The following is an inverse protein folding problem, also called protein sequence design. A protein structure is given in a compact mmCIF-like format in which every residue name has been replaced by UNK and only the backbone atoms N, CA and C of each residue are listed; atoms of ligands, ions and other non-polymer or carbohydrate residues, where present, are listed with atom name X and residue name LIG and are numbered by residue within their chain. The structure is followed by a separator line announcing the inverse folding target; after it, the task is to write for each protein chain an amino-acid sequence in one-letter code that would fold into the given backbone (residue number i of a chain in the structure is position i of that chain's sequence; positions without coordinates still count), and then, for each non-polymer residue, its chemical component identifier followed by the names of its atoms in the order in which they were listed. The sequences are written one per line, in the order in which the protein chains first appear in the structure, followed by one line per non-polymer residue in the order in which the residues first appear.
data_IF_839546651349
#
_entry.id   IF_839546651349
#
_cell.length_a   1.000
_cell.length_b   1.000
_cell.length_c   1.000
_cell.angle_alpha   90.00
_cell.angle_beta   90.00
_cell.angle_gamma   90.00
#
_symmetry.space_group_name_H-M   'P 1'
#
loop_
_entity.id
_entity.type
_entity.pdbx_description
1 polymer ?
#
# COMPACT_ATOMS: atom_id res chain seq x y z
N UNK A 1 15.63 -7.20 -26.87
CA UNK A 1 15.02 -7.41 -25.71
C UNK A 1 14.85 -5.88 -24.86
N UNK A 2 14.21 -5.86 -23.96
CA UNK A 2 13.95 -5.41 -22.97
C UNK A 2 13.98 -5.86 -21.68
N UNK A 3 15.03 -5.62 -20.50
CA UNK A 3 15.60 -6.15 -19.40
C UNK A 3 14.76 -5.52 -17.86
N UNK A 4 14.58 -5.80 -17.49
CA UNK A 4 14.37 -5.58 -15.64
C UNK A 4 14.71 -6.43 -15.15
N UNK A 5 15.84 -6.54 -14.27
CA UNK A 5 16.55 -7.53 -13.28
C UNK A 5 17.20 -6.28 -12.09
N UNK A 6 17.00 -7.04 -11.11
CA UNK A 6 18.05 -6.43 -9.68
C UNK A 6 19.19 -7.19 -9.69
N UNK A 7 20.26 -6.38 -10.38
CA UNK A 7 21.65 -6.69 -9.82
C UNK A 7 21.94 -7.44 -8.45
N UNK A 8 21.30 -6.90 -7.90
CA UNK A 8 22.01 -7.09 -5.84
C UNK A 8 21.70 -8.42 -5.47
N UNK A 9 19.81 -8.35 -6.30
CA UNK A 9 19.32 -9.89 -5.49
C UNK A 9 19.08 -10.87 -6.54
N UNK A 10 19.77 -10.52 -8.16
CA UNK A 10 19.58 -11.45 -8.97
C UNK A 10 18.58 -11.63 -9.52
N UNK A 11 17.38 -10.98 -9.04
CA UNK A 11 15.79 -11.39 -9.76
C UNK A 11 15.71 -10.75 -10.96
N UNK A 12 15.50 -11.67 -11.83
CA UNK A 12 14.82 -11.35 -12.83
C UNK A 12 13.40 -11.26 -13.31
N UNK A 13 12.69 -10.22 -13.70
CA UNK A 13 11.06 -9.78 -14.45
C UNK A 13 11.38 -9.46 -15.85
N UNK A 14 11.16 -11.06 -16.31
CA UNK A 14 10.88 -11.40 -18.00
C UNK A 14 9.76 -11.12 -18.48
N UNK A 15 8.43 -10.67 -17.66
CA UNK A 15 6.67 -11.12 -18.46
C UNK A 15 6.71 -9.50 -18.34
N UNK A 16 6.98 -9.15 -19.74
CA UNK A 16 6.14 -7.37 -19.54
C UNK A 16 4.58 -7.24 -19.60
N UNK A 17 4.39 -6.41 -18.79
CA UNK A 17 2.72 -6.57 -18.51
C UNK A 17 1.90 -4.99 -19.19
N UNK A 18 2.45 -3.98 -18.83
CA UNK A 18 1.79 -2.77 -19.42
C UNK A 18 3.40 -2.03 -19.31
N UNK A 19 3.00 -0.36 -20.25
CA UNK A 19 4.25 0.29 -20.17
C UNK A 19 2.84 1.70 -20.08
N UNK A 20 4.08 2.87 -19.74
CA UNK A 20 3.45 4.00 -19.82
C UNK A 20 4.65 4.93 -20.29
N UNK A 21 4.11 6.10 -21.12
CA UNK A 21 5.11 6.61 -21.69
C UNK A 21 5.08 8.45 -20.96
N UNK A 22 6.16 8.68 -20.16
CA UNK A 22 6.14 10.38 -19.28
C UNK A 22 7.01 11.09 -20.82
N UNK A 23 6.44 11.89 -21.66
CA UNK A 23 7.03 12.86 -22.22
C UNK A 23 7.84 13.95 -21.08
N UNK A 24 9.38 14.58 -21.39
CA UNK A 24 10.19 15.00 -20.72
C UNK A 24 9.93 16.44 -20.66
N UNK A 25 9.66 16.95 -19.70
CA UNK A 25 9.54 18.58 -19.69
C UNK A 25 10.08 19.57 -20.40
N UNK A 26 11.68 19.17 -20.57
CA UNK A 26 12.41 19.85 -21.94
C UNK A 26 11.51 20.10 -23.11
N UNK A 27 10.76 19.01 -23.89
CA UNK A 27 10.27 18.74 -25.34
C UNK A 27 11.12 17.83 -25.79
N UNK A 28 12.20 17.09 -25.88
CA UNK A 28 13.05 16.79 -25.94
C UNK A 28 12.90 15.01 -25.63
N UNK A 29 12.80 14.31 -27.30
CA UNK A 29 11.92 13.16 -27.19
C UNK A 29 12.89 12.06 -26.73
N UNK A 30 14.40 12.34 -26.68
CA UNK A 30 15.07 11.56 -26.21
C UNK A 30 15.30 10.82 -24.97
N UNK A 31 14.58 11.95 -24.03
CA UNK A 31 14.46 11.83 -22.62
C UNK A 31 13.09 11.78 -22.07
N UNK A 32 12.25 11.33 -22.90
CA UNK A 32 10.93 10.48 -22.44
C UNK A 32 11.40 9.40 -22.17
N UNK A 33 10.71 9.13 -21.02
CA UNK A 33 11.11 8.20 -20.11
C UNK A 33 9.49 6.67 -20.24
N UNK A 34 9.76 5.47 -20.06
CA UNK A 34 9.42 4.23 -20.90
C UNK A 34 8.87 3.79 -19.26
N UNK A 35 7.96 3.87 -18.31
CA UNK A 35 7.66 3.12 -17.34
C UNK A 35 7.45 1.66 -17.94
N UNK A 36 7.92 0.59 -17.18
CA UNK A 36 7.41 -0.97 -18.16
C UNK A 36 7.34 -1.52 -16.49
N UNK A 37 5.92 -2.24 -16.41
CA UNK A 37 5.59 -3.21 -15.74
C UNK A 37 6.08 -4.41 -15.55
N UNK A 38 6.87 -5.50 -14.97
CA UNK A 38 7.17 -6.37 -15.53
C UNK A 38 6.94 -7.37 -14.17
N UNK A 39 6.46 -8.37 -14.71
CA UNK A 39 6.60 -9.80 -13.76
C UNK A 39 7.28 -11.09 -13.54
N UNK A 40 7.25 -11.78 -13.05
CA UNK A 40 8.21 -13.32 -13.13
C UNK A 40 7.28 -14.62 -13.25
N UNK A 41 7.64 -15.30 -12.98
CA UNK A 41 6.69 -16.81 -13.30
C UNK A 41 6.05 -16.90 -11.78
N UNK A 42 6.36 -16.34 -10.78
CA UNK A 42 5.49 -16.04 -9.29
C UNK A 42 4.67 -15.16 -9.35
N UNK A 43 3.86 -14.64 -10.32
CA UNK A 43 3.63 -13.50 -10.52
C UNK A 43 4.11 -12.21 -9.66
N UNK A 44 5.32 -11.88 -9.07
CA UNK A 44 6.04 -11.09 -8.60
C UNK A 44 6.21 -9.79 -9.46
N UNK A 45 6.42 -8.36 -9.43
CA UNK A 45 6.49 -7.52 -10.17
C UNK A 45 7.36 -6.60 -9.67
N UNK A 46 8.01 -6.02 -10.87
CA UNK A 46 9.05 -4.95 -10.82
C UNK A 46 8.45 -3.89 -11.62
N UNK A 47 9.06 -2.73 -11.53
CA UNK A 47 9.05 -1.21 -12.00
C UNK A 47 10.14 -0.85 -12.82
N UNK A 48 10.62 -1.09 -14.17
CA UNK A 48 11.73 -0.53 -14.66
C UNK A 48 11.51 0.82 -15.85
N UNK A 49 12.40 1.64 -15.42
CA UNK A 49 12.35 2.87 -16.23
C UNK A 49 13.28 2.83 -17.46
N UNK A 50 13.17 3.17 -18.63
CA UNK A 50 13.76 3.09 -20.01
C UNK A 50 13.92 4.88 -20.40
N UNK A 51 14.92 5.05 -20.96
CA UNK A 51 14.63 6.33 -22.12
C UNK A 51 14.25 5.93 -23.48
N UNK A 52 13.88 6.88 -24.32
CA UNK A 52 13.79 6.53 -26.13
C UNK A 52 15.30 6.89 -26.83
N UNK A 53 15.62 7.65 -25.60
CA UNK A 53 17.32 7.40 -26.44
C UNK A 53 18.13 6.71 -25.87
N UNK A 54 17.65 5.77 -25.05
CA UNK A 54 19.08 4.54 -25.17
C UNK A 54 18.15 3.62 -25.87
N UNK A 55 16.87 3.02 -26.10
CA UNK A 55 16.24 2.83 -26.96
C UNK A 55 16.81 2.61 -28.53
N UNK A 56 16.77 3.94 -28.95
CA UNK A 56 17.06 4.08 -30.30
C UNK A 56 18.65 4.06 -30.83
N UNK A 57 19.16 4.61 -29.32
CA UNK A 57 20.59 4.07 -29.34
C UNK A 57 21.07 2.62 -29.59
N UNK A 58 20.48 1.75 -28.86
CA UNK A 58 20.93 0.55 -29.68
C UNK A 58 20.00 -0.09 -30.69
N UNK A 59 19.01 0.22 -31.30
CA UNK A 59 18.52 -0.25 -32.19
C UNK A 59 19.75 0.74 -34.18
N UNK A 60 20.06 2.03 -33.26
CA UNK A 60 21.55 2.06 -34.21
C UNK A 60 22.38 1.69 -34.34
N UNK A 61 22.91 1.19 -33.02
CA UNK A 61 24.51 0.82 -33.00
C UNK A 61 24.37 -0.91 -32.43
N UNK A 62 23.74 -1.30 -32.23
CA UNK A 62 23.93 -3.11 -32.11
C UNK A 62 24.10 -3.54 -33.37
N UNK A 63 24.78 -4.30 -33.48
CA UNK A 63 25.14 -6.12 -34.35
C UNK A 63 23.41 -6.38 -34.08
N UNK A 64 23.63 -7.40 -34.94
CA UNK A 64 22.40 -8.20 -35.30
C UNK A 64 22.34 -9.43 -35.16
N UNK A 65 21.30 -10.40 -33.80
CA UNK A 65 21.94 -11.42 -33.20
C UNK A 65 22.25 -12.72 -34.37
N UNK A 66 23.21 -13.47 -34.32
CA UNK A 66 23.09 -14.14 -35.64
C UNK A 66 23.81 -13.21 -36.92
N UNK A 67 24.24 -12.76 -36.91
CA UNK A 67 24.84 -12.19 -38.05
C UNK A 67 26.13 -11.75 -37.84
N UNK A 68 27.42 -12.26 -38.56
CA UNK A 68 28.40 -11.87 -37.99
C UNK A 68 29.35 -11.25 -39.71
N UNK A 69 28.59 -10.63 -40.48
CA UNK A 69 29.06 -9.85 -41.45
C UNK A 69 29.01 -8.39 -41.66
N UNK A 70 29.64 -7.61 -41.88
CA UNK A 70 29.33 -6.03 -42.42
C UNK A 70 27.43 -5.91 -42.89
N UNK A 71 27.33 -5.14 -42.02
CA UNK A 71 26.15 -4.59 -42.34
C UNK A 71 25.83 -4.08 -43.71
N UNK A 72 24.73 -4.15 -44.03
CA UNK A 72 24.22 -3.52 -45.95
C UNK A 72 24.05 -1.41 -45.39
N UNK A 73 24.42 -1.40 -46.33
CA UNK A 73 24.13 0.42 -46.52
C UNK A 73 22.37 0.26 -47.54
N UNK A 74 21.77 1.35 -46.74
CA UNK A 74 21.23 1.90 -45.56
C UNK A 74 21.02 0.37 -44.49
N UNK A 75 21.38 0.93 -43.43
CA UNK A 75 21.58 -0.19 -42.37
C UNK A 75 20.05 -0.53 -42.34
N UNK A 76 19.71 -2.29 -41.68
CA UNK A 76 18.44 -2.66 -41.25
C UNK A 76 18.01 -1.53 -40.02
N UNK A 77 16.15 -1.14 -40.35
CA UNK A 77 15.62 -0.67 -39.51
C UNK A 77 16.06 1.07 -39.63
N UNK A 78 16.74 1.56 -40.48
CA UNK A 78 16.71 3.00 -40.81
C UNK A 78 15.91 3.17 -41.79
N UNK A 79 15.08 4.18 -41.53
CA UNK A 79 14.12 5.08 -42.36
C UNK A 79 14.95 5.79 -43.42
N UNK A 80 14.35 6.00 -44.75
CA UNK A 80 14.93 6.17 -45.60
C UNK A 80 14.19 7.81 -46.00
N UNK A 81 14.77 8.65 -46.47
CA UNK A 81 13.60 10.10 -47.19
C UNK A 81 12.93 9.65 -48.19
N UNK A 82 12.19 11.00 -48.66
CA UNK A 82 11.34 10.58 -49.48
C UNK A 82 11.05 9.77 -50.46
N UNK A 83 10.23 8.83 -49.34
CA UNK A 83 9.58 7.57 -49.56
C UNK A 83 10.01 6.12 -50.39
N UNK A 84 11.79 6.92 -50.33
CA UNK A 84 12.68 5.34 -51.02
C UNK A 84 12.44 4.41 -50.62
N UNK A 85 12.30 3.19 -51.00
CA UNK A 85 12.23 1.70 -50.55
C UNK A 85 13.42 0.97 -50.37
N UNK A 86 12.86 0.39 -49.28
CA UNK A 86 14.24 -0.24 -48.66
C UNK A 86 15.12 -1.13 -49.60
N UNK A 87 16.31 -0.95 -49.81
CA UNK A 87 16.80 -2.20 -50.44
C UNK A 87 16.67 -3.74 -50.33
N UNK A 88 16.59 -4.53 -51.18
CA UNK A 88 16.23 -6.01 -50.77
C UNK A 88 17.63 -6.24 -50.35
N UNK A 89 18.72 -6.07 -51.07
CA UNK A 89 19.96 -6.86 -49.83
C UNK A 89 19.26 -6.59 -48.12
N UNK A 90 19.49 -4.79 -47.98
CA UNK A 90 19.19 -4.60 -46.15
C UNK A 90 17.67 -4.91 -45.69
N UNK A 91 16.71 -5.33 -46.81
CA UNK A 91 15.42 -6.13 -46.46
C UNK A 91 15.79 -7.57 -46.10
N UNK A 92 16.51 -8.36 -46.47
CA UNK A 92 16.91 -9.45 -46.45
C UNK A 92 17.70 -9.91 -45.22
N UNK A 93 18.48 -9.08 -44.62
CA UNK A 93 19.25 -8.81 -43.64
C UNK A 93 18.06 -8.88 -42.38
N UNK A 94 17.41 -7.80 -42.91
CA UNK A 94 16.34 -7.57 -41.55
C UNK A 94 15.34 -8.57 -41.01
N UNK A 95 15.06 -9.03 -42.40
CA UNK A 95 13.76 -10.25 -42.65
C UNK A 95 14.73 -11.64 -41.79
N UNK A 96 15.62 -11.72 -41.82
CA UNK A 96 16.08 -13.19 -41.42
C UNK A 96 16.84 -13.01 -39.98
N UNK A 97 17.34 -11.53 -39.51
CA UNK A 97 18.01 -11.34 -38.36
C UNK A 97 17.25 -10.05 -37.85
N UNK A 98 15.88 -10.00 -36.89
CA UNK A 98 15.36 -9.05 -36.80
C UNK A 98 15.37 -8.77 -35.18
N UNK A 99 16.46 -9.38 -34.66
CA UNK A 99 16.78 -8.97 -33.09
C UNK A 99 18.01 -8.64 -33.59
N UNK A 100 18.46 -7.36 -32.10
CA UNK A 100 19.60 -6.86 -31.94
C UNK A 100 20.24 -7.57 -31.24
N UNK A 101 21.17 -7.85 -31.12
CA UNK A 101 22.19 -8.63 -30.00
C UNK A 101 22.65 -7.76 -28.54
N UNK A 102 22.52 -6.22 -28.23
CA UNK A 102 22.91 -5.75 -26.95
C UNK A 102 21.14 -5.63 -26.91
N UNK A 103 21.23 -5.74 -25.25
CA UNK A 103 20.02 -5.28 -24.54
C UNK A 103 19.87 -3.90 -24.51
N UNK A 104 17.98 -3.70 -24.05
CA UNK A 104 17.38 -2.24 -23.77
C UNK A 104 17.42 -2.59 -22.14
N UNK A 105 18.50 -1.81 -21.08
CA UNK A 105 18.63 -1.75 -20.24
C UNK A 105 17.81 -0.56 -19.29
N UNK A 106 17.47 -0.48 -17.95
CA UNK A 106 16.76 0.11 -17.00
C UNK A 106 17.74 1.90 -17.49
N UNK A 107 17.29 2.99 -17.32
CA UNK A 107 18.09 3.95 -17.13
C UNK A 107 18.74 3.88 -15.89
N UNK A 108 19.81 4.96 -15.81
CA UNK A 108 20.76 5.54 -14.83
C UNK A 108 21.76 4.23 -14.49
N UNK A 109 22.82 4.44 -13.62
CA UNK A 109 24.40 4.30 -13.64
C UNK A 109 23.63 2.27 -13.56
N UNK A 110 23.05 2.38 -12.33
CA UNK A 110 22.96 0.68 -11.50
C UNK A 110 22.26 -0.23 -12.83
N UNK A 111 21.09 0.30 -13.54
CA UNK A 111 20.40 -0.63 -14.23
C UNK A 111 19.29 -1.46 -14.11
N UNK A 112 18.71 -0.92 -12.65
CA UNK A 112 18.20 -1.75 -11.83
C UNK A 112 16.73 -1.02 -11.55
N UNK A 113 15.86 -2.34 -11.82
CA UNK A 113 14.32 -1.96 -11.02
C UNK A 113 14.24 -0.64 -10.47
N UNK A 114 13.13 0.28 -10.16
CA UNK A 114 12.78 1.51 -9.43
C UNK A 114 12.82 0.76 -8.10
N UNK A 115 11.84 -0.25 -8.26
CA UNK A 115 11.12 -1.20 -7.20
C UNK A 115 10.99 -2.52 -7.94
N UNK A 116 10.81 -3.47 -6.64
CA UNK A 116 10.64 -4.72 -6.64
C UNK A 116 9.36 -5.22 -5.58
N UNK A 117 7.90 -5.94 -5.63
CA UNK A 117 7.38 -6.03 -4.63
C UNK A 117 7.05 -7.95 -5.13
N UNK A 118 6.23 -8.64 -4.01
CA UNK A 118 5.28 -9.71 -4.53
C UNK A 118 4.09 -9.51 -4.99
N UNK A 119 3.55 -8.29 -4.82
CA UNK A 119 2.42 -8.20 -5.75
C UNK A 119 2.13 -7.90 -7.39
N UNK A 120 1.05 -8.82 -7.58
CA UNK A 120 1.34 -8.43 -9.13
C UNK A 120 0.64 -7.51 -10.05
N UNK A 121 1.78 -6.70 -10.06
CA UNK A 121 0.77 -5.83 -10.95
C UNK A 121 0.75 -5.73 -12.03
N UNK A 122 -0.46 -5.15 -12.36
CA UNK A 122 -0.65 -5.26 -14.39
C UNK A 122 -1.01 -4.37 -15.10
N UNK A 123 -1.03 -3.07 -14.53
CA UNK A 123 -1.14 -1.71 -15.16
C UNK A 123 -0.20 -0.71 -14.91
N UNK A 124 0.18 0.43 -15.65
CA UNK A 124 1.33 2.16 -14.64
C UNK A 124 0.71 3.18 -15.36
N UNK A 125 -0.14 4.00 -14.11
CA UNK A 125 -0.20 5.48 -14.70
C UNK A 125 1.00 6.11 -13.91
N UNK A 126 1.66 7.28 -14.41
CA UNK A 126 2.42 7.96 -14.15
C UNK A 126 2.22 9.69 -13.81
N UNK A 127 2.17 10.45 -13.00
CA UNK A 127 2.46 11.79 -12.93
C UNK A 127 3.20 12.01 -12.54
N UNK A 128 3.85 13.25 -13.24
CA UNK A 128 4.71 14.34 -12.73
C UNK A 128 4.11 15.39 -11.65
N UNK A 129 4.70 15.83 -10.70
CA UNK A 129 4.01 16.67 -10.14
C UNK A 129 4.90 17.52 -9.45
N UNK A 130 4.87 18.74 -8.87
CA UNK A 130 5.60 19.84 -8.05
C UNK A 130 4.63 19.59 -6.85
N UNK A 131 5.91 19.50 -5.12
CA UNK A 131 5.12 19.48 -4.12
C UNK A 131 4.66 21.05 -3.73
N UNK A 132 4.36 21.35 -2.44
CA UNK A 132 4.24 23.18 -1.77
C UNK A 132 5.43 23.47 -2.17
N UNK A 133 6.71 23.06 -1.98
CA UNK A 133 8.04 23.77 -1.85
C UNK A 133 8.39 23.45 -3.50
N UNK A 134 7.55 23.13 -4.63
CA UNK A 134 8.47 22.99 -6.19
C UNK A 134 9.28 21.78 -6.38
N UNK A 135 9.43 21.25 -5.25
CA UNK A 135 9.95 19.85 -5.75
C UNK A 135 9.50 18.35 -6.96
N UNK A 136 9.49 18.24 -7.60
CA UNK A 136 8.83 17.61 -8.23
C UNK A 136 9.38 16.26 -8.15
N UNK A 137 8.20 15.41 -8.26
CA UNK A 137 8.14 14.02 -7.67
C UNK A 137 7.63 13.41 -8.99
N UNK A 138 7.48 11.98 -9.23
CA UNK A 138 6.66 11.17 -10.18
C UNK A 138 6.06 10.57 -9.03
N UNK A 139 5.22 9.75 -9.54
CA UNK A 139 3.96 9.33 -8.54
C UNK A 139 3.16 8.07 -9.52
N UNK A 140 3.34 6.93 -9.07
CA UNK A 140 3.04 5.89 -9.97
C UNK A 140 2.12 5.38 -9.54
N UNK A 141 0.59 4.91 -10.32
CA UNK A 141 -0.88 4.33 -9.85
C UNK A 141 -0.44 3.19 -10.52
N UNK A 142 -0.40 1.52 -9.66
CA UNK A 142 -0.34 0.43 -10.19
C UNK A 142 -1.32 -0.24 -10.00
N UNK A 143 -1.80 -1.19 -10.70
CA UNK A 143 -2.84 -1.98 -10.47
C UNK A 143 -2.95 -3.23 -10.21
N UNK A 144 -3.60 -4.18 -9.31
CA UNK A 144 -3.10 -5.63 -8.78
C UNK A 144 -4.12 -6.26 -9.42
N UNK A 145 -3.64 -7.46 -9.44
CA UNK A 145 -4.21 -8.85 -9.69
C UNK A 145 -5.91 -8.60 -8.96
N UNK A 146 -5.56 -8.33 -7.56
CA UNK A 146 -6.83 -7.80 -6.79
C UNK A 146 -8.00 -6.96 -6.68
N UNK A 147 -7.85 -6.06 -7.46
CA UNK A 147 -8.73 -4.87 -7.82
C UNK A 147 -8.22 -3.77 -7.00
N UNK A 148 -7.34 -3.47 -6.85
CA UNK A 148 -6.87 -2.57 -5.88
C UNK A 148 -5.78 -1.67 -6.82
N UNK A 149 -5.76 -0.15 -6.41
CA UNK A 149 -4.52 0.47 -6.65
C UNK A 149 -3.55 0.82 -5.56
N UNK A 150 -2.27 0.95 -6.05
CA UNK A 150 -1.18 1.31 -5.02
C UNK A 150 -0.78 2.47 -6.13
N UNK A 151 -0.39 3.76 -4.72
CA UNK A 151 0.38 4.86 -5.01
C UNK A 151 1.72 4.86 -4.57
N UNK A 152 2.45 4.93 -5.51
CA UNK A 152 4.14 4.72 -5.26
C UNK A 152 4.76 5.85 -5.85
N UNK A 153 5.28 6.69 -4.72
CA UNK A 153 6.57 7.72 -4.64
C UNK A 153 7.52 7.18 -5.59
N UNK A 154 8.30 7.70 -6.92
CA UNK A 154 9.28 7.25 -7.25
C UNK A 154 10.80 7.94 -6.49
N UNK A 155 11.95 6.98 -6.27
CA UNK A 155 12.65 7.40 -5.33
C UNK A 155 13.78 8.83 -5.95
N UNK A 156 14.20 9.33 -5.22
CA UNK A 156 14.75 10.69 -5.86
C UNK A 156 16.33 10.23 -6.09
N UNK A 157 17.25 11.31 -6.09
CA UNK A 157 18.72 11.07 -6.60
C UNK A 157 19.63 10.52 -5.83
N UNK A 158 19.09 10.68 -3.89
CA UNK A 158 19.85 10.38 -2.72
C UNK A 158 20.08 8.92 -2.48
N UNK A 159 21.21 9.03 -2.35
CA UNK A 159 21.37 7.11 -1.77
C UNK A 159 20.53 6.42 -1.16
N UNK A 160 19.60 7.03 0.23
CA UNK A 160 19.08 6.51 0.66
C UNK A 160 17.49 6.73 0.39
N UNK A 161 17.21 7.16 -1.49
CA UNK A 161 15.75 6.96 -1.46
C UNK A 161 15.65 6.17 -2.06
N UNK A 162 14.44 5.23 -1.08
CA UNK A 162 13.35 4.17 -1.75
C UNK A 162 12.36 4.68 -2.58
N UNK A 163 11.72 3.68 -3.11
CA UNK A 163 10.37 4.19 -3.89
C UNK A 163 9.69 3.57 -2.46
N UNK A 164 8.46 4.57 -2.19
CA UNK A 164 7.16 4.53 -1.27
C UNK A 164 6.17 4.00 -1.46
N UNK A 165 5.98 2.98 -0.87
CA UNK A 165 3.84 2.89 -1.45
C UNK A 165 3.03 3.76 -0.44
N UNK A 166 2.27 4.78 -0.63
CA UNK A 166 2.06 5.65 0.30
C UNK A 166 0.40 5.35 0.60
N UNK A 167 0.01 4.25 -0.43
CA UNK A 167 -1.33 3.58 -0.08
C UNK A 167 -1.65 2.95 -0.83
N UNK A 168 -2.63 1.95 -0.73
CA UNK A 168 -3.58 0.71 -1.28
C UNK A 168 -4.86 1.35 -1.41
N UNK A 169 -5.10 1.30 -2.82
CA UNK A 169 -7.08 2.04 -2.42
C UNK A 169 -8.00 0.92 -3.61
N UNK A 170 -8.91 0.52 -2.60
CA UNK A 170 -10.23 0.06 -3.44
C UNK A 170 -10.97 0.93 -3.71
N UNK A 171 -11.01 0.80 -5.45
CA UNK A 171 -11.55 2.17 -5.46
C UNK A 171 -13.33 2.02 -6.58
N UNK A 172 -13.67 0.78 -6.16
CA UNK A 172 -14.79 0.28 -6.45
C UNK A 172 -15.77 0.01 -5.64
N UNK A 173 -17.05 0.15 -5.61
CA UNK A 173 -18.08 -0.51 -4.38
C UNK A 173 -17.89 -1.78 -4.29
N UNK A 174 -18.04 -2.08 -5.43
CA UNK A 174 -18.00 -3.85 -5.19
C UNK A 174 -16.45 -4.23 -6.07
N UNK A 175 -15.87 -4.73 -5.10
CA UNK A 175 -14.59 -5.30 -5.65
C UNK A 175 -14.61 -6.73 -6.55
N UNK A 176 -13.66 -5.81 -7.55
CA UNK A 176 -13.68 -6.33 -8.96
C UNK A 176 -12.36 -6.13 -9.40
N UNK A 177 -11.23 -7.00 -10.07
CA UNK A 177 -10.69 -6.96 -10.94
C UNK A 177 -11.17 -5.30 -11.96
N UNK A 178 -9.50 -4.95 -11.83
CA UNK A 178 -9.39 -3.84 -12.70
C UNK A 178 -9.19 -3.92 -14.23
N UNK A 179 -10.06 -3.63 -15.38
CA UNK A 179 -10.18 -3.25 -16.12
C UNK A 179 -9.46 -2.74 -17.05
N UNK A 180 -9.33 -1.53 -17.11
CA UNK A 180 -8.89 -0.18 -17.59
C UNK A 180 -8.32 0.14 -16.55
N UNK A 181 -7.43 1.51 -16.71
CA UNK A 181 -6.84 2.57 -15.85
C UNK A 181 -6.51 3.63 -17.00
N UNK A 182 -6.89 4.98 -16.72
CA UNK A 182 -6.58 6.20 -17.33
C UNK A 182 -5.98 6.79 -16.91
N UNK A 183 -5.02 7.92 -16.67
CA UNK A 183 -4.53 9.22 -16.23
C UNK A 183 -5.01 10.44 -16.56
N UNK A 184 -5.99 11.21 -15.94
CA UNK A 184 -5.81 12.54 -16.41
C UNK A 184 -5.11 13.36 -15.51
N UNK A 185 -4.22 13.98 -15.90
CA UNK A 185 -3.35 14.75 -15.07
C UNK A 185 -3.83 16.67 -15.06
N UNK A 186 -4.54 16.42 -15.96
CA UNK A 186 -5.32 17.89 -16.17
C UNK A 186 -6.15 18.13 -15.18
N UNK A 187 -7.15 17.38 -14.53
CA UNK A 187 -7.80 17.29 -13.70
C UNK A 187 -7.18 16.50 -12.45
N UNK A 188 -6.33 15.95 -12.94
CA UNK A 188 -5.71 15.31 -11.26
C UNK A 188 -6.50 14.36 -10.45
N UNK A 189 -7.09 13.29 -11.97
CA UNK A 189 -7.92 12.09 -12.18
C UNK A 189 -7.45 11.24 -12.42
N UNK A 190 -7.47 9.69 -11.54
CA UNK A 190 -7.74 8.48 -12.32
C UNK A 190 -9.06 8.36 -12.83
N UNK A 191 -9.21 7.58 -13.78
CA UNK A 191 -10.28 7.32 -13.69
C UNK A 191 -10.18 5.39 -14.22
N UNK A 192 -10.98 4.56 -13.24
CA UNK A 192 -10.87 2.87 -13.64
C UNK A 192 -12.06 2.40 -13.65
N UNK A 193 -12.04 1.20 -14.45
CA UNK A 193 -13.31 0.71 -14.43
C UNK A 193 -12.67 -0.98 -14.51
N UNK A 194 -14.11 -1.82 -13.87
CA UNK A 194 -14.00 -3.03 -14.23
C UNK A 194 -15.74 -3.54 -14.90
N UNK A 195 -15.59 -4.73 -14.99
CA UNK A 195 -17.04 -5.19 -15.33
C UNK A 195 -18.37 -4.92 -15.25
N UNK A 196 -18.58 -3.65 -13.92
CA UNK A 196 -20.01 -3.36 -13.26
C UNK A 196 -19.89 -1.91 -13.42
N UNK A 197 -18.81 -1.24 -13.38
CA UNK A 197 -18.66 0.22 -12.66
C UNK A 197 -17.23 0.81 -13.06
N UNK A 198 -17.76 2.10 -13.69
CA UNK A 198 -16.15 3.14 -13.66
C UNK A 198 -16.32 3.90 -12.06
N UNK A 199 -15.21 4.10 -11.90
CA UNK A 199 -15.09 4.96 -10.67
C UNK A 199 -13.67 6.03 -10.93
N UNK A 200 -14.04 7.47 -10.55
CA UNK A 200 -13.10 8.17 -10.66
C UNK A 200 -12.39 8.36 -9.08
N UNK A 201 -10.75 8.36 -8.86
CA UNK A 201 -10.27 8.38 -8.14
C UNK A 201 -9.52 9.99 -8.33
N UNK A 202 -9.64 10.91 -7.00
CA UNK A 202 -8.55 11.82 -6.93
C UNK A 202 -7.10 11.33 -6.57
N UNK A 203 -6.29 11.95 -7.36
CA UNK A 203 -5.18 11.89 -7.03
C UNK A 203 -4.48 12.66 -5.45
N UNK A 204 -5.42 13.54 -5.78
CA UNK A 204 -4.79 14.56 -4.05
C UNK A 204 -6.43 14.23 -2.92
N UNK A 205 -6.16 12.69 -2.92
CA UNK A 205 -7.26 12.19 -1.85
C UNK A 205 -6.25 12.34 -0.48
N UNK A 206 -6.21 13.51 0.19
CA UNK A 206 -5.89 13.50 1.30
C UNK A 206 -6.51 13.58 2.53
N UNK A 207 -8.16 13.56 2.35
CA UNK A 207 -8.85 13.10 3.47
C UNK A 207 -8.86 11.60 4.16
N UNK A 208 -7.72 10.90 3.59
CA UNK A 208 -7.75 9.71 4.16
C UNK A 208 -6.96 9.29 5.67
N UNK A 209 -5.78 10.89 5.33
CA UNK A 209 -4.95 10.96 6.19
C UNK A 209 -5.50 11.03 7.96
N UNK A 210 -6.58 10.51 8.42
CA UNK A 210 -7.06 10.83 10.17
C UNK A 210 -5.86 11.19 11.31
N UNK A 211 -4.69 10.92 11.12
CA UNK A 211 -3.64 10.47 12.37
C UNK A 211 -3.41 12.38 12.52
N UNK A 212 -4.39 13.29 12.27
CA UNK A 212 -3.65 15.19 12.54
C UNK A 212 -2.51 14.93 11.80
N UNK A 213 -1.62 16.38 12.50
CA UNK A 213 -1.03 16.91 11.36
C UNK A 213 0.34 15.53 11.32
N UNK A 214 0.42 15.11 12.88
CA UNK A 214 1.94 14.20 12.08
C UNK A 214 1.77 12.84 11.20
N UNK A 215 -0.26 12.11 11.24
CA UNK A 215 -0.36 11.63 9.94
C UNK A 215 -0.58 11.87 9.28
N UNK A 216 -1.07 13.46 8.68
CA UNK A 216 -0.53 14.30 7.66
C UNK A 216 0.89 14.05 6.98
N UNK A 217 1.88 14.18 7.56
CA UNK A 217 3.21 14.52 6.89
C UNK A 217 3.70 13.24 7.11
N UNK A 218 3.53 12.48 7.72
CA UNK A 218 3.69 10.77 8.06
C UNK A 218 3.53 9.64 6.52
N UNK A 219 2.35 10.43 5.67
CA UNK A 219 2.02 9.32 4.67
C UNK A 219 3.15 9.98 3.72
N UNK A 220 3.59 10.99 3.75
CA UNK A 220 4.63 11.44 2.82
C UNK A 220 4.49 11.59 1.45
N UNK A 221 2.87 11.79 1.17
CA UNK A 221 2.20 12.05 -0.40
C UNK A 221 2.31 13.68 -0.56
N UNK A 222 2.79 13.54 -1.89
CA UNK A 222 3.66 14.62 -2.15
C UNK A 222 2.20 15.52 -2.69
N UNK A 223 0.81 15.24 -2.96
CA UNK A 223 -0.55 15.60 -2.92
C UNK A 223 -0.65 16.52 -1.95
N UNK A 224 -0.53 16.10 -0.48
CA UNK A 224 -0.83 16.26 0.65
C UNK A 224 -0.44 17.68 1.84
N UNK A 225 -0.80 18.30 2.18
CA UNK A 225 -0.46 18.97 3.34
C UNK A 225 -1.24 19.56 4.78
N UNK A 226 -0.84 20.15 5.59
CA UNK A 226 -1.11 20.09 6.63
C UNK A 226 -1.83 21.97 6.76
N UNK A 227 -2.81 22.11 7.07
CA UNK A 227 -3.45 23.79 6.85
C UNK A 227 -4.83 23.47 7.53
N UNK A 228 -5.02 24.45 7.83
CA UNK A 228 -6.54 24.95 9.02
C UNK A 228 -7.11 23.44 9.77
N UNK A 229 -5.42 23.19 10.61
CA UNK A 229 -6.03 21.73 11.30
C UNK A 229 -6.53 20.80 10.80
N UNK A 230 -6.31 20.27 8.97
CA UNK A 230 -7.06 19.23 8.57
C UNK A 230 -5.60 19.21 7.60
N UNK A 231 -5.72 17.95 7.24
CA UNK A 231 -5.07 17.64 5.91
C UNK A 231 -5.61 17.83 4.67
N UNK A 232 -5.37 18.54 3.09
CA UNK A 232 -5.97 18.75 2.44
C UNK A 232 -4.97 18.50 1.19
N UNK A 233 -5.73 18.88 0.19
CA UNK A 233 -4.83 19.03 -1.44
C UNK A 233 -4.23 20.02 -1.28
N UNK A 234 -2.68 19.90 -1.68
CA UNK A 234 -2.00 21.23 -2.08
C UNK A 234 -2.54 21.80 -3.36
N UNK A 235 -3.65 21.73 -3.82
CA UNK A 235 -4.44 22.21 -4.94
C UNK A 235 -5.56 22.99 -5.04
N UNK A 236 -5.74 22.57 -3.62
CA UNK A 236 -7.22 23.16 -2.63
C UNK A 236 -6.50 24.24 -2.56
N UNK A 237 -5.68 24.81 -1.83
CA UNK A 237 -5.14 25.73 -0.76
C UNK A 237 -4.45 27.08 -2.20
N UNK A 238 -4.61 28.29 -1.72
CA UNK A 238 -3.92 29.23 -2.54
C UNK A 238 -2.51 29.62 -1.29
N UNK A 239 -2.18 29.06 -0.26
CA UNK A 239 -1.24 29.20 0.34
C UNK A 239 -0.44 28.01 0.65
N UNK A 240 0.79 28.38 0.61
CA UNK A 240 1.45 27.06 0.97
C UNK A 240 1.40 26.15 2.43
N UNK A 241 0.69 24.99 2.05
CA UNK A 241 0.78 24.36 3.05
C UNK A 241 1.85 23.73 3.69
N UNK A 242 1.76 23.38 4.98
CA UNK A 242 2.81 22.26 5.82
C UNK A 242 2.85 20.60 5.56
N UNK A 243 3.88 20.89 4.74
CA UNK A 243 4.38 19.74 3.91
C UNK A 243 5.68 18.97 4.04
N UNK A 244 6.20 17.60 4.24
CA UNK A 244 6.97 17.28 4.83
C UNK A 244 7.30 15.79 4.24
N UNK A 245 8.12 15.22 2.96
CA UNK A 245 8.05 14.33 2.41
C UNK A 245 9.86 13.51 2.73
N UNK A 246 10.76 14.40 2.29
CA UNK A 246 11.82 13.54 2.51
C UNK A 246 12.66 13.11 3.64
N UNK A 247 12.43 14.28 4.73
CA UNK A 247 13.57 13.71 5.93
C UNK A 247 12.82 12.30 6.70
N UNK A 248 13.75 11.86 7.75
CA UNK A 248 13.53 10.68 8.27
C UNK A 248 12.48 10.69 9.60
N UNK A 249 11.90 11.87 10.12
CA UNK A 249 10.89 12.58 10.48
C UNK A 249 10.51 13.16 10.33
N UNK A 250 9.58 13.33 9.22
CA UNK A 250 8.42 14.41 8.88
C UNK A 250 7.62 15.30 9.55
N UNK A 251 7.11 14.27 10.64
CA UNK A 251 6.13 15.00 11.60
C UNK A 251 6.60 16.07 12.60
N UNK A 252 8.53 16.24 12.14
CA UNK A 252 8.57 17.30 13.13
C UNK A 252 8.50 19.07 12.60
N UNK A 253 8.05 18.99 11.57
CA UNK A 253 7.47 20.24 11.26
C UNK A 253 5.93 20.77 11.51
N UNK A 254 5.29 19.57 12.31
CA UNK A 254 4.38 20.09 12.98
C UNK A 254 4.22 20.66 13.83
N UNK A 255 3.35 21.74 14.68
CA UNK A 255 3.37 22.47 15.59
C UNK A 255 4.01 22.37 17.25
N UNK A 256 2.75 20.86 16.94
CA UNK A 256 3.28 20.15 18.01
C UNK A 256 4.36 18.72 17.90
N UNK A 257 5.34 18.91 18.51
CA UNK A 257 6.73 18.06 18.61
C UNK A 257 6.13 16.38 18.61
N UNK A 258 5.15 16.28 19.76
CA UNK A 258 4.46 14.76 19.85
C UNK A 258 3.04 14.80 19.67
N UNK A 259 2.88 13.47 18.92
CA UNK A 259 1.77 13.03 18.49
C UNK A 259 0.92 13.31 19.88
N UNK A 260 -0.84 13.83 19.36
CA UNK A 260 -1.75 13.58 20.55
C UNK A 260 -2.15 12.24 20.85
N UNK A 261 -2.07 11.99 22.13
CA UNK A 261 -2.60 10.89 23.13
C UNK A 261 -3.86 10.33 22.77
N UNK A 262 -4.36 8.85 22.50
CA UNK A 262 -5.27 8.46 22.26
C UNK A 262 -6.27 8.83 23.24
N UNK A 263 -7.38 8.69 23.10
CA UNK A 263 -8.50 9.10 23.65
C UNK A 263 -8.92 7.57 24.38
N UNK A 264 -8.90 8.05 25.94
CA UNK A 264 -8.73 6.92 26.96
C UNK A 264 -10.74 6.36 26.84
N UNK A 265 -10.72 4.87 26.72
CA UNK A 265 -11.44 4.34 26.61
C UNK A 265 -12.21 3.06 27.81
N UNK A 266 -12.77 3.01 28.65
CA UNK A 266 -13.06 2.75 29.65
C UNK A 266 -14.05 1.36 29.58
N UNK A 267 -13.92 0.27 30.09
CA UNK A 267 -14.91 -0.78 30.04
C UNK A 267 -14.86 -1.72 31.30
N UNK A 268 -15.98 -1.71 32.06
CA UNK A 268 -16.09 -3.09 32.93
C UNK A 268 -16.47 -3.93 32.78
N UNK A 269 -15.66 -4.74 32.96
CA UNK A 269 -15.98 -6.51 33.07
C UNK A 269 -15.71 -7.01 33.94
N UNK A 270 -16.58 -8.53 34.44
CA UNK A 270 -16.71 -9.57 35.18
C UNK A 270 -15.52 -9.93 35.74
N UNK A 271 -14.49 -10.62 36.61
CA UNK A 271 -13.47 -12.12 36.37
C UNK A 271 -14.08 -12.67 35.89
N UNK A 272 -13.06 -13.45 35.29
CA UNK A 272 -13.03 -15.11 34.06
C UNK A 272 -14.01 -14.84 32.94
N UNK A 273 -14.00 -13.11 32.57
CA UNK A 273 -15.04 -13.34 31.69
C UNK A 273 -13.72 -13.53 30.72
N UNK A 274 -14.38 -13.72 28.88
CA UNK A 274 -13.68 -13.62 28.13
C UNK A 274 -13.61 -12.40 27.67
N UNK A 275 -12.45 -11.37 26.50
CA UNK A 275 -12.87 -10.19 25.97
C UNK A 275 -11.64 -9.86 25.00
N UNK A 276 -11.82 -9.32 24.27
CA UNK A 276 -10.94 -8.44 23.41
C UNK A 276 -10.53 -7.50 23.10
N UNK A 277 -8.87 -6.99 22.56
CA UNK A 277 -8.88 -5.31 22.35
C UNK A 277 -8.52 -5.54 21.17
N UNK A 278 -9.09 -4.68 19.97
CA UNK A 278 -8.78 -4.19 18.71
C UNK A 278 -8.21 -3.04 18.59
N UNK A 279 -6.85 -3.33 17.76
CA UNK A 279 -6.21 -2.08 17.30
C UNK A 279 -6.04 -1.98 15.89
N UNK A 280 -7.07 -0.95 15.28
CA UNK A 280 -6.89 -0.90 13.66
C UNK A 280 -5.69 -0.23 13.29
N UNK A 281 -4.94 -0.94 12.16
CA UNK A 281 -3.63 -0.62 11.78
C UNK A 281 -3.80 0.35 10.49
N UNK A 282 -3.61 2.15 10.82
CA UNK A 282 -3.46 2.68 9.70
C UNK A 282 -1.98 2.45 8.75
N UNK A 283 -1.62 2.79 9.45
CA UNK A 283 0.24 2.37 9.43
C UNK A 283 0.33 1.02 8.77
N UNK A 284 0.21 0.07 7.53
CA UNK A 284 1.26 -0.80 6.82
C UNK A 284 2.81 -0.73 6.84
N UNK A 285 2.98 -0.30 7.33
CA UNK A 285 4.96 0.22 7.68
C UNK A 285 4.91 0.19 9.14
N UNK A 286 4.29 -0.02 10.42
CA UNK A 286 4.45 0.40 11.01
C UNK A 286 4.40 -1.06 12.31
N UNK A 287 5.10 -1.20 13.12
CA UNK A 287 4.69 -2.53 14.08
C UNK A 287 4.02 -1.78 14.92
N UNK A 288 3.27 -2.58 15.41
CA UNK A 288 1.79 -2.27 16.15
C UNK A 288 1.98 -3.21 17.84
N UNK A 289 1.93 -2.89 19.23
CA UNK A 289 2.28 -3.26 20.25
C UNK A 289 1.30 -3.00 20.90
N UNK A 290 0.56 -4.18 21.73
CA UNK A 290 -0.62 -3.85 22.85
C UNK A 290 0.66 -4.35 24.11
N UNK A 291 0.33 -3.15 24.86
CA UNK A 291 1.26 -3.35 26.36
C UNK A 291 0.28 -2.84 27.29
N UNK A 292 0.55 -3.89 28.76
CA UNK A 292 -0.21 -3.76 29.80
C UNK A 292 0.85 -4.03 31.30
N UNK A 293 0.99 -3.23 31.73
CA UNK A 293 1.98 -3.12 33.31
C UNK A 293 3.34 -3.01 32.45
N UNK A 294 4.22 -1.98 31.37
CA UNK A 294 4.90 -2.45 30.83
C UNK A 294 5.51 -3.66 29.97
N UNK A 295 4.87 -4.61 30.16
CA UNK A 295 4.91 -5.48 29.74
C UNK A 295 4.43 -5.77 28.06
N UNK A 296 4.46 -6.10 27.07
CA UNK A 296 4.21 -6.17 25.57
C UNK A 296 3.77 -7.62 25.63
N UNK A 297 2.13 -7.70 25.28
CA UNK A 297 1.33 -9.04 25.27
C UNK A 297 1.21 -9.51 24.03
N UNK A 298 1.20 -8.66 23.00
CA UNK A 298 0.89 -8.68 21.71
C UNK A 298 1.67 -7.98 20.42
N UNK A 299 2.70 -8.49 19.52
CA UNK A 299 3.00 -7.70 18.69
C UNK A 299 2.52 -7.88 17.41
N UNK A 300 2.40 -7.41 16.72
CA UNK A 300 1.53 -6.94 14.86
C UNK A 300 3.01 -6.16 14.57
N UNK A 301 3.19 -7.20 13.03
CA UNK A 301 4.54 -6.72 12.31
C UNK A 301 4.01 -6.15 11.06
N UNK A 302 4.91 -5.35 10.53
CA UNK A 302 4.26 -5.42 8.75
C UNK A 302 4.37 -6.53 7.90
N UNK A 303 2.84 -6.70 7.28
CA UNK A 303 2.23 -8.14 6.51
C UNK A 303 1.38 -8.93 7.09
N UNK A 304 1.35 -8.29 8.48
CA UNK A 304 0.35 -8.95 9.16
C UNK A 304 -0.89 -8.89 8.39
N UNK A 305 -1.64 -9.68 8.10
CA UNK A 305 -2.79 -10.26 7.41
C UNK A 305 -4.02 -9.43 7.94
N UNK A 306 -4.27 -9.48 8.55
CA UNK A 306 -5.95 -9.11 9.20
C UNK A 306 -5.40 -7.05 9.57
N UNK A 307 -6.46 -6.75 9.36
CA UNK A 307 -6.56 -5.14 9.22
C UNK A 307 -6.22 -4.89 10.84
N UNK A 308 -6.13 -5.17 12.09
CA UNK A 308 -6.23 -5.32 13.31
C UNK A 308 -5.72 -6.10 14.04
N UNK A 309 -4.89 -5.50 14.52
CA UNK A 309 -3.93 -6.33 15.94
C UNK A 309 -4.45 -6.18 16.99
N UNK A 310 -5.00 -7.96 16.91
CA UNK A 310 -5.89 -7.93 18.01
C UNK A 310 -5.02 -8.81 19.61
N UNK A 311 -5.70 -8.29 20.52
CA UNK A 311 -5.10 -9.02 21.83
C UNK A 311 -6.48 -9.95 22.23
N UNK A 312 -6.11 -11.03 22.56
CA UNK A 312 -7.22 -12.14 23.78
C UNK A 312 -7.10 -12.20 24.74
N UNK A 313 -8.36 -11.69 25.66
CA UNK A 313 -8.17 -11.86 26.88
C UNK A 313 -9.07 -12.86 27.42
N UNK A 314 -8.42 -14.82 27.05
CA UNK A 314 -9.59 -15.81 27.39
C UNK A 314 -9.96 -15.94 28.28
N UNK A 315 -9.69 -15.52 29.90
CA UNK A 315 -9.89 -15.02 31.24
C UNK A 315 -9.36 -14.41 31.66
N UNK A 316 -10.24 -13.90 32.40
CA UNK A 316 -9.81 -12.25 32.61
C UNK A 316 -9.41 -12.52 34.36
N UNK A 317 -8.25 -12.02 35.13
CA UNK A 317 -7.98 -12.04 35.68
C UNK A 317 -7.86 -10.84 36.45
N UNK A 318 -7.55 -11.14 37.82
CA UNK A 318 -7.33 -9.76 38.93
C UNK A 318 -5.82 -8.37 38.58
N UNK A 319 -4.93 -9.78 37.91
CA UNK A 319 -3.89 -9.26 37.59
C UNK A 319 -3.94 -8.61 36.08
N UNK A 320 -5.13 -8.42 35.29
CA UNK A 320 -4.90 -8.19 33.84
C UNK A 320 -5.53 -7.17 34.36
N UNK A 321 -6.64 -6.39 35.13
CA UNK A 321 -6.87 -5.06 35.15
C UNK A 321 -6.42 -3.81 34.78
N UNK A 322 -6.72 -2.46 34.87
CA UNK A 322 -5.65 -1.56 34.59
C UNK A 322 -5.79 -0.94 32.60
N UNK A 323 -4.68 -0.54 32.91
CA UNK A 323 -4.74 0.03 30.98
C UNK A 323 -4.17 -0.31 30.10
N UNK A 324 -4.27 -1.05 29.27
CA UNK A 324 -3.82 -0.89 28.48
C UNK A 324 -3.71 0.15 27.06
N UNK A 325 -2.36 -0.42 26.46
CA UNK A 325 -2.01 0.74 25.47
C UNK A 325 -1.63 -0.08 23.89
N UNK A 326 -1.93 0.42 22.87
CA UNK A 326 -1.76 0.07 21.51
C UNK A 326 -0.92 0.55 21.00
N UNK A 327 0.12 0.85 20.78
CA UNK A 327 1.08 1.60 20.37
C UNK A 327 1.79 1.73 18.57
N UNK A 328 2.04 2.38 17.92
CA UNK A 328 2.24 2.36 16.32
C UNK A 328 3.77 2.59 16.76
N UNK A 329 4.66 1.86 16.06
CA UNK A 329 6.39 2.62 15.92
C UNK A 329 6.75 2.27 13.86
N UNK A 330 6.78 3.25 13.64
CA UNK A 330 7.16 3.33 12.46
C UNK A 330 8.93 4.10 12.20
N UNK A 331 9.59 3.22 12.60
CA UNK A 331 11.00 3.52 12.69
C UNK A 331 11.38 4.37 14.16
N UNK A 332 11.85 5.70 14.05
CA UNK A 332 11.61 6.46 15.24
C UNK A 332 10.76 7.03 15.43
N UNK A 333 9.42 6.69 14.57
CA UNK A 333 8.53 7.74 15.03
C UNK A 333 7.53 6.83 16.27
N UNK A 334 6.63 7.24 17.20
CA UNK A 334 5.85 6.09 17.97
C UNK A 334 4.59 7.11 18.38
N UNK A 335 3.33 6.39 18.02
CA UNK A 335 2.00 6.74 18.45
C UNK A 335 0.95 5.94 19.29
N UNK A 336 1.03 6.22 20.24
CA UNK A 336 -0.50 5.44 20.96
C UNK A 336 -1.92 5.57 19.90
N UNK A 337 -2.24 4.76 19.42
CA UNK A 337 -3.36 4.31 18.60
C UNK A 337 -4.08 4.10 19.06
N UNK A 338 -4.34 3.23 20.38
CA UNK A 338 -5.65 3.37 21.65
C UNK A 338 -5.15 3.42 23.11
N UNK A 339 -5.74 3.60 23.64
CA UNK A 339 -5.57 3.51 25.23
C UNK A 339 -6.84 3.56 25.81
N UNK A 340 -7.12 1.90 26.39
CA UNK A 340 -7.66 1.06 26.96
C UNK A 340 -7.46 0.92 29.13
N UNK A 341 -9.09 1.24 29.62
CA UNK A 341 -8.68 1.05 30.80
C UNK A 341 -10.05 0.05 31.35
N UNK A 342 -9.56 -1.11 31.44
CA UNK A 342 -9.98 -2.37 32.37
C UNK A 342 -10.47 -2.38 33.41
N UNK A 343 -11.62 -1.87 33.80
CA UNK A 343 -12.26 -1.99 35.66
C UNK A 343 -12.87 -3.22 35.69
N UNK A 344 -12.75 -3.30 36.75
CA UNK A 344 -13.63 -4.65 37.68
C UNK A 344 -15.09 -3.86 37.74
N UNK A 345 -15.96 -4.89 37.09
CA UNK A 345 -17.41 -4.36 37.62
C UNK A 345 -17.43 -4.52 39.17
N UNK A 346 -18.16 -3.14 39.80
CA UNK A 346 -18.96 -2.66 41.17
C UNK A 346 -19.68 -4.02 41.46
N UNK A 347 -19.62 -4.73 42.31
CA UNK A 347 -20.17 -5.54 42.44
C UNK A 347 -21.89 -5.23 43.59
N UNK A 348 -21.58 -3.76 43.38
CA UNK A 348 -22.84 -3.15 44.17
C UNK A 348 -24.37 -3.05 43.61
N UNK A 349 -24.21 -3.36 42.19
CA UNK A 349 -24.99 -3.55 41.53
C UNK A 349 -25.29 -4.68 41.26
N UNK A 350 -24.68 -5.92 41.35
CA UNK A 350 -25.34 -7.34 41.72
C UNK A 350 -25.91 -7.53 42.85
N UNK A 351 -26.00 -7.19 44.10
CA UNK A 351 -26.44 -7.31 45.10
C UNK A 351 -27.78 -6.81 45.16
N UNK A 352 -28.08 -5.25 44.47
CA UNK A 352 -29.17 -4.78 44.56
C UNK A 352 -30.23 -5.43 43.48
N UNK A 353 -30.23 -6.48 42.32
CA UNK A 353 -30.48 -7.19 41.69
C UNK A 353 -31.27 -8.91 42.34
N UNK A 354 -30.22 -9.05 43.07
CA UNK A 354 -30.33 -10.28 44.15
C UNK A 354 -31.29 -10.13 45.36
N UNK A 355 -31.51 -8.69 45.50
CA UNK A 355 -32.31 -8.41 46.61
C UNK A 355 -33.75 -8.57 46.93
N UNK A 356 -34.15 -8.89 45.51
CA UNK A 356 -35.91 -8.49 45.35
C UNK A 356 -36.55 -10.12 45.21
N UNK A 357 -35.28 -11.53 45.44
CA UNK A 357 -35.56 -13.14 45.05
C UNK A 357 -35.70 -13.87 46.35
N UNK A 358 -36.27 -12.84 47.93
CA UNK A 358 -36.37 -13.73 48.87
C UNK A 358 -37.71 -13.14 49.68
N UNK A 359 -38.70 -13.33 49.01
CA UNK A 359 -39.80 -13.27 49.90
C UNK A 359 -40.82 -13.90 48.76
N UNK A 360 -40.79 -15.44 48.89
CA UNK A 360 -42.36 -16.59 48.98
C UNK A 360 -42.14 -18.09 49.11
N UNK A 361 -41.24 -18.06 50.31
CA UNK A 361 -41.18 -19.59 50.97
C UNK A 361 -42.39 -19.33 52.56
N UNK A 362 -43.35 -19.92 52.20
CA UNK A 362 -44.42 -20.80 53.08
C UNK A 362 -45.53 -21.01 51.97
N UNK A 363 -46.05 -21.69 52.07
CA UNK A 363 -46.29 -23.00 52.87
C UNK A 363 -46.88 -24.37 51.71
N UNK A 364 -46.49 -25.34 52.18
CA UNK A 364 -47.11 -26.55 52.03
C UNK A 364 -46.34 -28.22 52.47
N UNK A 365 -46.57 -28.17 53.87
CA UNK A 365 -47.03 -29.67 54.43
C UNK A 365 -47.90 -29.74 54.10
N UNK A 366 -48.62 -31.44 54.35
CA UNK A 366 -48.53 -32.70 54.43
C UNK A 366 -49.07 -33.29 53.19
N UNK A 367 -48.95 -34.36 53.07
CA UNK A 367 -47.95 -35.61 52.95
C UNK A 367 -48.87 -36.82 52.19
N UNK A 368 -47.66 -37.69 53.03
CA UNK A 368 -47.96 -39.00 52.64
C UNK A 368 -48.13 -40.22 51.34
N UNK A 369 -47.25 -41.39 51.03
CA UNK A 369 -46.51 -42.06 50.25
C UNK A 369 -47.88 -43.44 51.18
N UNK A 370 -48.53 -44.10 50.29
CA UNK A 370 -47.79 -45.42 50.33
C UNK A 370 -46.81 -46.13 48.96
N UNK A 371 -45.86 -46.80 49.19
CA UNK A 371 -45.50 -47.68 47.92
C UNK A 371 -46.20 -49.25 47.43
N UNK A 372 -45.37 -49.94 46.55
CA UNK A 372 -45.72 -51.40 46.14
C UNK A 372 -46.66 -51.16 45.03
N UNK A 373 -46.11 -52.22 43.79
CA UNK A 373 -45.30 -53.27 43.51
C UNK A 373 -45.09 -53.57 42.33
N UNK A 374 -43.78 -54.00 40.97
CA UNK A 374 -43.97 -54.69 40.05
C UNK A 374 -44.83 -54.92 39.10
N UNK A 375 -44.18 -55.12 37.48
CA UNK A 375 -44.83 -55.78 36.55
C UNK A 375 -43.90 -54.80 34.89
N UNK A 376 -43.08 -56.26 34.96
CA UNK A 376 -42.57 -56.15 33.29
C UNK A 376 -43.89 -56.07 32.50
N UNK A 377 -43.54 -55.44 30.92
CA UNK A 377 -43.18 -56.14 29.91
C UNK A 377 -43.05 -55.82 28.63
N UNK A 378 -41.82 -55.32 27.79
CA UNK A 378 -41.98 -55.12 26.44
C UNK A 378 -43.34 -54.82 25.51
N UNK A 379 -42.95 -53.86 24.83
CA UNK A 379 -42.80 -54.07 23.41
C UNK A 379 -41.95 -53.30 22.69
#
# INVERSE_FOLDING_TARGET
MLVCSDAATNKNFNRLQDVFLLPDPSGQWRDTRVYGVFSNPWNYSAVCVYSLGDIDKVFRTSSLKGYHSSLPNPRPGKCLPDQQPIPTETFQVADRHPEVAQRVEPMGPLKTPLFHSKYHYQKVAVHRMQASHGETFHVLYLTTDRGTIHKVVEPGEQEHSFAFNIMEIQPFRRAAAIQTMSLDAERRKLYVSSQWEVSQVPLDLCEVYGGGCHGCLMSRDPYCGWDQGRCISIYSSERSVLQSINPAEPHKECPNPKPDKAPLQKVSLAPNSRYYLSCPMESRHATYSWRHKENVEQSCEPGHQSPNCILFIENLTAQQYGHYFCEAQEGSYFREAQHWQLLPEDGIMAEHLLGHACALAASLWLGVLPTLTLGLLVH
#
